data_IF_026024845066
#
_entry.id   IF_026024845066
#
_cell.length_a   1.000
_cell.length_b   1.000
_cell.length_c   1.000
_cell.angle_alpha   90.00
_cell.angle_beta   90.00
_cell.angle_gamma   90.00
#
_symmetry.space_group_name_H-M   'P 1'
#
loop_
_entity.id
_entity.type
_entity.pdbx_description
1 polymer ?
#
# COMPACT_ATOMS: atom_id res chain seq x y z
N UNK A 1 -11.82 -10.43 1.57
CA UNK A 1 -11.52 -9.36 0.64
C UNK A 1 -10.35 -8.82 1.16
N UNK A 2 -9.88 -8.43 0.42
CA UNK A 2 -8.51 -6.95 1.28
C UNK A 2 -8.56 -5.74 0.00
N UNK A 3 -8.42 -4.55 1.01
CA UNK A 3 -8.61 -3.69 0.24
C UNK A 3 -6.83 -3.24 0.75
N UNK A 4 -6.50 -2.44 -0.70
CA UNK A 4 -5.25 -1.35 -0.52
C UNK A 4 -4.61 -0.57 -0.56
N UNK A 5 -3.90 0.10 -0.46
CA UNK A 5 -3.61 1.35 -0.31
C UNK A 5 -2.01 1.34 -1.69
N UNK A 6 -2.02 2.54 -2.51
CA UNK A 6 -1.25 2.52 -3.64
C UNK A 6 -1.18 3.10 -4.15
N UNK A 7 -0.01 4.14 -4.01
CA UNK A 7 0.24 5.48 -4.71
C UNK A 7 1.05 5.11 -5.82
N UNK A 8 0.33 6.25 -7.06
CA UNK A 8 0.88 6.13 -8.53
C UNK A 8 2.32 6.50 -8.79
N UNK A 9 3.02 7.15 -7.88
CA UNK A 9 4.60 7.21 -8.19
C UNK A 9 5.36 6.06 -8.08
N UNK A 10 4.81 4.74 -7.12
CA UNK A 10 5.04 3.74 -6.73
C UNK A 10 5.72 2.84 -8.14
N UNK A 11 5.14 3.12 -9.24
CA UNK A 11 5.24 2.60 -10.22
C UNK A 11 5.46 3.36 -11.80
N UNK A 12 6.00 2.66 -12.77
CA UNK A 12 6.55 3.12 -13.75
C UNK A 12 5.17 3.59 -14.76
N UNK A 13 4.41 2.91 -14.93
CA UNK A 13 2.89 3.48 -15.35
C UNK A 13 2.15 4.33 -14.07
N UNK A 14 1.94 5.40 -13.86
CA UNK A 14 1.57 5.99 -13.30
C UNK A 14 -0.19 5.87 -13.53
N UNK A 15 -0.48 5.32 -14.23
CA UNK A 15 -1.90 4.88 -14.84
C UNK A 15 -2.94 3.37 -14.49
N UNK A 16 -1.09 2.75 -14.02
CA UNK A 16 -1.19 1.54 -13.17
C UNK A 16 -2.31 1.26 -12.04
N UNK A 17 -2.31 1.92 -11.21
CA UNK A 17 -3.54 1.94 -9.87
C UNK A 17 -5.28 1.51 -10.38
N UNK A 18 -5.10 2.19 -11.94
CA UNK A 18 -6.35 2.51 -12.35
C UNK A 18 -7.00 0.87 -13.55
N UNK A 19 -6.19 -0.02 -12.68
CA UNK A 19 -6.66 -1.07 -13.19
C UNK A 19 -7.45 -2.37 -12.81
N UNK A 20 -7.45 -1.68 -11.47
CA UNK A 20 -7.82 -2.49 -9.72
C UNK A 20 -9.40 -1.98 -10.25
N UNK A 21 -10.43 -2.04 -8.69
CA UNK A 21 -11.32 -1.96 -8.54
C UNK A 21 -10.93 -0.79 -7.51
N UNK A 22 -11.31 0.78 -7.79
CA UNK A 22 -10.75 1.43 -6.93
C UNK A 22 -12.23 2.18 -6.19
N UNK A 23 -12.24 2.10 -4.90
CA UNK A 23 -12.77 2.60 -4.20
C UNK A 23 -12.87 4.40 -3.73
N UNK A 24 -11.74 4.32 -3.37
CA UNK A 24 -11.19 5.63 -2.75
C UNK A 24 -9.67 6.38 -3.77
N UNK A 25 -10.25 7.19 -3.88
CA UNK A 25 -8.69 8.19 -4.17
C UNK A 25 -8.12 9.96 -3.37
N UNK A 26 -7.13 9.70 -2.86
CA UNK A 26 -6.82 11.24 -2.66
C UNK A 26 -5.55 11.70 -3.07
N UNK A 27 -5.75 12.93 -4.07
CA UNK A 27 -4.51 13.57 -4.30
C UNK A 27 -4.06 14.14 -3.67
N UNK A 28 -2.47 14.90 -3.79
CA UNK A 28 -2.29 15.47 -2.76
C UNK A 28 -2.35 17.05 -3.43
N UNK A 29 -2.34 17.53 -1.95
CA UNK A 29 -2.55 19.33 -2.48
C UNK A 29 -1.20 20.00 -2.65
N UNK A 30 -0.03 19.38 -2.17
CA UNK A 30 1.27 20.39 -2.98
C UNK A 30 2.02 19.42 -3.73
N UNK A 31 1.78 18.24 -4.30
CA UNK A 31 2.45 17.38 -5.34
C UNK A 31 1.57 17.18 -6.02
N UNK A 32 2.02 16.60 -7.55
CA UNK A 32 1.09 15.63 -8.05
C UNK A 32 1.29 14.40 -8.29
N UNK A 33 0.72 13.88 -7.33
CA UNK A 33 0.66 12.41 -6.90
C UNK A 33 -0.65 11.94 -6.03
N UNK A 34 -1.15 10.81 -6.93
CA UNK A 34 -2.66 10.21 -6.19
C UNK A 34 -2.26 8.83 -5.58
N UNK A 35 -2.74 8.95 -4.01
CA UNK A 35 -3.13 7.40 -3.04
C UNK A 35 -4.54 6.98 -3.62
N UNK A 36 -4.59 5.70 -4.07
CA UNK A 36 -5.84 4.73 -4.44
C UNK A 36 -6.22 3.82 -3.62
N UNK A 37 -7.13 3.61 -2.65
CA UNK A 37 -8.15 2.62 -2.15
C UNK A 37 -8.48 1.79 -3.11
N UNK A 38 -7.69 0.76 -3.06
CA UNK A 38 -8.19 -0.73 -4.33
C UNK A 38 -9.23 -1.70 -3.75
N UNK A 39 -10.04 -2.64 -4.32
CA UNK A 39 -10.44 -3.63 -3.27
C UNK A 39 -9.73 -4.64 -4.41
N UNK A 40 -9.71 -5.90 -3.31
CA UNK A 40 -9.27 -7.24 -4.25
C UNK A 40 -9.76 -8.26 -3.57
N UNK A 41 -10.24 -8.87 -4.38
CA UNK A 41 -10.58 -10.37 -4.11
C UNK A 41 -9.86 -11.30 -3.24
N UNK A 42 -9.79 -12.00 -2.21
CA UNK A 42 -9.18 -12.98 -1.66
C UNK A 42 -8.55 -14.45 -2.25
N UNK A 43 -9.13 -14.43 -3.87
CA UNK A 43 -8.57 -15.68 -4.34
C UNK A 43 -7.50 -15.10 -5.15
N UNK A 44 -7.45 -13.57 -5.44
CA UNK A 44 -6.66 -12.56 -6.50
C UNK A 44 -5.39 -12.19 -5.38
N UNK A 45 -5.30 -11.70 -4.64
CA UNK A 45 -4.34 -11.32 -3.98
C UNK A 45 -2.96 -12.01 -4.10
N UNK A 46 -2.65 -12.93 -4.18
CA UNK A 46 -1.64 -13.51 -4.58
C UNK A 46 -0.90 -13.27 -6.14
N UNK A 47 -1.95 -13.34 -7.08
CA UNK A 47 -1.52 -12.89 -8.50
C UNK A 47 -1.22 -11.26 -8.61
N UNK A 48 -2.50 -10.46 -7.34
CA UNK A 48 -2.10 -9.05 -7.53
C UNK A 48 -0.37 -8.41 -7.31
N UNK A 49 -0.46 -9.37 -5.93
CA UNK A 49 0.98 -9.41 -5.57
C UNK A 49 2.21 -9.14 -6.03
N UNK A 50 2.20 -10.17 -7.50
CA UNK A 50 2.76 -10.47 -7.86
C UNK A 50 3.00 -9.15 -9.50
N UNK A 51 1.66 -9.13 -9.66
CA UNK A 51 2.02 -7.74 -10.43
C UNK A 51 1.96 -6.58 -9.91
N UNK A 52 1.96 -6.04 -8.90
CA UNK A 52 2.66 -4.91 -7.75
C UNK A 52 3.87 -4.75 -8.42
N UNK A 53 4.64 -5.77 -7.71
CA UNK A 53 5.87 -6.08 -7.50
C UNK A 53 6.57 -5.72 -8.99
N UNK A 54 5.90 -6.50 -9.82
CA UNK A 54 6.61 -6.50 -11.67
C UNK A 54 6.56 -4.80 -11.76
N UNK A 55 5.54 -4.31 -11.84
CA UNK A 55 5.27 -3.08 -12.21
C UNK A 55 5.86 -1.85 -11.35
N UNK A 56 5.99 -2.07 -10.18
CA UNK A 56 6.68 -0.94 -9.21
C UNK A 56 8.09 -0.66 -9.80
N UNK A 57 8.41 0.13 -9.80
CA UNK A 57 10.21 1.42 -9.64
C UNK A 57 10.97 0.12 -9.33
N UNK A 58 12.22 0.68 -9.89
CA UNK A 58 13.48 -0.25 -9.65
C UNK A 58 14.12 0.85 -8.91
N UNK A 59 14.34 1.96 -8.71
CA UNK A 59 15.06 3.01 -7.87
C UNK A 59 14.92 3.59 -6.62
N UNK A 60 14.02 3.65 -6.48
CA UNK A 60 12.78 3.98 -5.57
C UNK A 60 12.63 2.74 -4.43
N UNK A 61 12.25 3.19 -3.06
CA UNK A 61 12.16 2.31 -1.79
C UNK A 61 10.57 2.31 -1.83
N UNK A 62 9.97 2.29 -3.24
CA UNK A 62 8.47 2.18 -3.00
C UNK A 62 7.87 1.40 -2.34
N UNK A 63 6.59 0.76 -1.39
CA UNK A 63 6.12 0.31 -0.87
C UNK A 63 4.32 0.44 -1.03
N UNK A 64 3.23 -0.88 -1.32
CA UNK A 64 2.16 -1.01 -1.04
C UNK A 64 1.47 -1.97 0.06
N UNK A 65 0.53 -1.44 0.43
CA UNK A 65 -0.13 -2.65 1.47
C UNK A 65 -1.17 -2.68 1.27
N UNK A 66 -1.62 -4.02 1.76
CA UNK A 66 -2.75 -4.87 1.59
C UNK A 66 -3.35 -5.69 2.86
N UNK A 67 -5.26 -5.12 3.25
CA UNK A 67 -4.69 -5.14 4.30
C UNK A 67 -7.06 -5.53 4.47
N UNK A 68 -6.82 -6.95 5.42
CA UNK A 68 -8.07 -6.87 6.23
C UNK A 68 -8.26 -6.97 7.32
N UNK A 69 -9.29 -7.67 8.48
CA UNK A 69 -9.61 -7.64 9.59
C UNK A 69 -8.44 -8.29 10.32
N UNK A 70 -7.57 -9.19 9.77
CA UNK A 70 -6.93 -9.96 10.43
C UNK A 70 -5.16 -10.14 9.61
N UNK A 71 -5.30 -9.48 8.68
CA UNK A 71 -3.51 -9.35 7.87
C UNK A 71 -3.47 -8.12 7.18
N UNK A 72 -2.38 -7.98 7.24
CA UNK A 72 -1.48 -6.46 6.90
C UNK A 72 -0.27 -7.75 5.65
N UNK A 73 -0.28 -6.71 4.42
CA UNK A 73 0.90 -7.21 3.93
C UNK A 73 1.19 -6.22 3.27
N UNK A 74 2.55 -6.44 3.49
CA UNK A 74 3.39 -5.16 2.81
C UNK A 74 3.96 -5.83 2.13
N UNK A 75 4.27 -5.26 0.39
CA UNK A 75 4.67 -5.19 -0.48
C UNK A 75 5.92 -4.10 -0.68
N UNK A 76 7.26 -4.61 -1.00
CA UNK A 76 7.86 -4.10 -1.63
C UNK A 76 8.46 -4.51 -2.85
N UNK A 77 8.93 -3.94 -3.72
CA UNK A 77 9.86 -4.74 -5.52
C UNK A 77 10.10 -6.15 -4.69
N UNK A 78 11.13 -6.11 -4.01
CA UNK A 78 11.69 -7.21 -4.00
C UNK A 78 11.36 -8.07 -2.70
N UNK A 79 10.63 -7.81 -2.23
CA UNK A 79 10.18 -8.22 -0.48
C UNK A 79 8.82 -7.98 -0.42
N UNK A 80 8.11 -9.05 0.67
CA UNK A 80 6.74 -9.43 0.96
C UNK A 80 6.58 -9.60 2.43
N UNK A 81 5.87 -8.74 3.13
CA UNK A 81 5.90 -9.32 4.92
C UNK A 81 4.43 -9.18 4.70
N UNK A 82 3.74 -10.49 5.52
CA UNK A 82 2.74 -10.65 5.90
C UNK A 82 2.83 -10.75 7.69
N UNK A 83 2.12 -9.53 7.70
CA UNK A 83 1.99 -9.20 9.63
C UNK A 83 0.51 -9.00 9.64
N UNK A 84 0.32 -8.50 10.98
CA UNK A 84 -1.46 -7.79 11.51
C UNK A 84 -1.46 -6.93 11.62
N UNK A 85 -2.38 -6.09 11.21
CA UNK A 85 -2.98 -4.64 11.76
C UNK A 85 -2.31 -4.18 13.34
N UNK A 86 -1.89 -5.00 14.10
CA UNK A 86 -1.53 -4.81 15.07
C UNK A 86 0.03 -4.81 14.80
N UNK A 87 0.49 -3.10 15.38
CA UNK A 87 1.76 -2.84 15.27
C UNK A 87 2.66 -3.58 15.85
N UNK A 88 2.75 -4.15 16.89
CA UNK A 88 3.83 -4.83 18.09
C UNK A 88 4.41 -6.24 17.05
N UNK A 89 3.51 -6.51 15.50
CA UNK A 89 4.13 -7.51 14.54
C UNK A 89 4.86 -6.99 13.49
N UNK A 90 4.81 -5.51 13.75
CA UNK A 90 5.83 -4.78 12.58
C UNK A 90 7.18 -4.99 12.20
N UNK A 91 8.02 -5.41 13.28
CA UNK A 91 9.08 -4.93 13.61
C UNK A 91 10.00 -5.62 12.25
N UNK A 92 9.72 -6.57 12.02
CA UNK A 92 10.45 -7.20 10.58
C UNK A 92 10.47 -6.10 9.21
N UNK A 93 9.42 -5.84 9.44
CA UNK A 93 8.92 -4.62 8.42
C UNK A 93 9.47 -3.65 8.36
N UNK A 94 9.74 -2.80 9.60
CA UNK A 94 10.36 -1.77 10.28
C UNK A 94 11.92 -1.83 9.87
N UNK A 95 12.53 -3.43 10.54
CA UNK A 95 13.68 -3.62 9.90
C UNK A 95 14.30 -3.54 8.85
N UNK A 96 13.00 -3.84 7.67
CA UNK A 96 13.99 -3.78 6.41
C UNK A 96 13.89 -2.66 5.82
N UNK A 97 12.72 -1.63 6.48
CA UNK A 97 12.35 -0.47 5.59
C UNK A 97 13.86 0.85 5.69
N UNK A 98 14.44 0.31 7.76
CA UNK A 98 15.39 1.24 7.55
C UNK A 98 16.69 0.47 7.38
N UNK A 99 17.00 -0.42 6.48
CA UNK A 99 17.46 -0.99 5.88
C UNK A 99 18.20 -0.30 4.21
N UNK A 100 16.80 -0.33 3.75
CA UNK A 100 16.44 0.29 2.67
C UNK A 100 16.26 2.17 2.56
N UNK A 101 16.58 2.80 3.99
CA UNK A 101 16.76 3.58 3.69
C UNK A 101 15.48 4.80 3.86
N UNK A 102 14.56 4.46 4.04
CA UNK A 102 13.03 4.91 4.33
C UNK A 102 13.25 5.31 5.58
N UNK A 103 12.07 6.57 5.42
CA UNK A 103 12.65 7.69 6.51
C UNK A 103 11.84 6.68 7.71
N UNK A 104 11.62 7.26 9.18
CA UNK A 104 11.21 6.89 10.28
C UNK A 104 9.45 7.02 10.25
N UNK A 105 9.33 8.32 9.65
CA UNK A 105 8.06 9.38 9.58
C UNK A 105 7.18 8.62 8.74
N UNK A 106 7.71 8.06 7.75
CA UNK A 106 6.86 7.23 6.73
C UNK A 106 6.33 6.26 7.04
N UNK A 107 6.66 5.01 8.18
CA UNK A 107 6.40 4.09 8.68
C UNK A 107 5.31 3.84 8.98
N UNK A 108 3.55 4.61 7.98
CA UNK A 108 2.90 4.40 8.39
C UNK A 108 1.73 3.40 7.51
N UNK A 109 1.70 2.47 7.69
CA UNK A 109 0.91 1.35 7.26
C UNK A 109 -0.99 1.84 7.28
N UNK A 110 -1.11 3.27 7.07
CA UNK A 110 -2.52 3.48 7.74
C UNK A 110 -3.41 3.81 6.23
N UNK A 111 -4.63 3.14 5.66
CA UNK A 111 -5.57 2.57 6.68
C UNK A 111 -4.75 0.92 6.64
N UNK A 112 -5.23 0.64 7.89
CA UNK A 112 -5.00 -1.12 7.61
C UNK A 112 -5.54 -1.56 8.31
N UNK A 113 -6.90 -1.15 8.27
CA UNK A 113 -8.17 -1.70 8.96
C UNK A 113 -9.49 -1.23 8.26
N UNK A 114 -10.49 -1.65 7.80
CA UNK A 114 -11.43 -1.11 7.37
C UNK A 114 -12.12 0.37 7.84
N UNK A 115 -12.17 0.23 8.95
CA UNK A 115 -12.95 1.02 10.11
C UNK A 115 -12.06 3.03 9.56
N UNK A 116 -10.56 2.32 9.65
CA UNK A 116 -10.14 3.75 9.30
C UNK A 116 -9.70 4.51 7.96
N UNK A 117 -10.20 3.66 7.40
CA UNK A 117 -10.52 4.45 5.71
C UNK A 117 -11.25 5.96 5.74
N UNK A 118 -12.42 6.12 6.40
CA UNK A 118 -13.10 6.94 6.38
C UNK A 118 -12.31 8.09 7.21
N UNK A 119 -11.54 8.14 7.59
CA UNK A 119 -10.77 9.28 8.18
C UNK A 119 -9.61 9.59 7.59
N UNK A 120 -8.70 8.63 6.65
CA UNK A 120 -7.57 8.62 5.72
C UNK A 120 -8.45 9.43 4.61
N UNK A 121 -9.25 8.65 4.10
CA UNK A 121 -9.97 9.72 2.73
C UNK A 121 -10.79 10.51 3.09
N UNK A 122 -11.23 11.31 4.12
CA UNK A 122 -12.71 12.31 4.29
C UNK A 122 -12.19 13.19 3.80
N UNK A 123 -11.12 13.62 3.35
CA UNK A 123 -10.74 15.35 2.59
C UNK A 123 -11.68 15.26 1.26
N UNK A 124 -12.72 15.02 0.75
CA UNK A 124 -13.02 14.43 -0.56
C UNK A 124 -14.82 15.12 -0.79
N UNK A 125 -14.80 15.83 -0.86
CA UNK A 125 -16.23 16.14 -1.84
C UNK A 125 -15.54 17.19 -2.67
#
# INVERSE_FOLDING_TARGET
MYHGIILDLEFEDKAFPKKFNVFAKRKSTTSDWTIYGVEIADTDIGQTILEIQQAMKNDEPYYAHFYNNTELVVVFRQKIFTVTPDSSTWLPVVEYEKSIQIPEEQLDFQPNRFQDERGFFKYLE
#
